data_IF_890048020160
#
_entry.id   IF_890048020160
#
_cell.length_a   1.000
_cell.length_b   1.000
_cell.length_c   1.000
_cell.angle_alpha   90.00
_cell.angle_beta   90.00
_cell.angle_gamma   90.00
#
_symmetry.space_group_name_H-M   'P 1'
#
loop_
_entity.id
_entity.type
_entity.pdbx_description
1 polymer ?
#
# COMPACT_ATOMS: atom_id res chain seq x y z
N UNK A 1 11.54 -16.86 6.36
CA UNK A 1 10.06 -17.16 5.95
C UNK A 1 10.14 -18.42 5.89
N UNK A 2 9.20 -18.68 6.19
CA UNK A 2 8.94 -20.64 6.08
C UNK A 2 8.18 -20.86 5.24
N UNK A 3 8.22 -21.93 4.84
CA UNK A 3 7.33 -22.86 3.15
C UNK A 3 7.38 -23.87 3.61
N UNK A 4 5.85 -24.19 3.60
CA UNK A 4 5.82 -25.70 3.76
C UNK A 4 4.85 -26.23 2.51
N UNK A 5 5.12 -27.51 1.98
CA UNK A 5 4.32 -27.79 0.54
C UNK A 5 3.18 -29.04 0.86
N UNK A 6 1.89 -28.76 0.18
CA UNK A 6 1.32 -30.35 0.35
C UNK A 6 0.64 -30.36 -1.15
N UNK A 7 0.98 -31.87 -1.17
CA UNK A 7 0.75 -31.90 -2.59
C UNK A 7 -1.04 -33.03 -1.84
N UNK A 8 -1.56 -33.09 -2.99
CA UNK A 8 -3.13 -33.94 -3.20
C UNK A 8 -2.32 -35.52 -3.10
N UNK A 9 -1.34 -35.51 -3.71
CA UNK A 9 -0.75 -36.98 -4.08
C UNK A 9 0.45 -37.06 -3.75
N UNK A 10 1.14 -38.06 -3.09
CA UNK A 10 2.34 -38.05 -2.89
C UNK A 10 3.40 -39.25 -3.81
N UNK A 11 2.64 -40.02 -4.42
CA UNK A 11 2.74 -40.74 -5.60
C UNK A 11 2.00 -41.02 -6.84
N UNK A 12 2.60 -41.02 -7.99
CA UNK A 12 1.71 -40.55 -9.11
C UNK A 12 2.35 -41.73 -9.97
N UNK A 13 0.99 -42.27 -10.78
CA UNK A 13 1.23 -43.74 -11.58
C UNK A 13 2.08 -43.34 -12.84
N UNK A 14 2.90 -43.98 -13.44
CA UNK A 14 3.42 -43.62 -14.74
C UNK A 14 2.24 -43.79 -15.93
N UNK A 15 2.59 -42.77 -17.06
CA UNK A 15 1.89 -43.35 -18.51
C UNK A 15 0.71 -43.13 -18.39
N UNK A 16 0.06 -42.47 -17.47
CA UNK A 16 -1.14 -41.75 -17.57
C UNK A 16 -1.35 -40.17 -16.97
N UNK A 17 -2.03 -39.25 -18.10
CA UNK A 17 -1.72 -37.96 -17.66
C UNK A 17 -2.68 -37.55 -16.17
N UNK A 18 -2.06 -36.95 -15.32
CA UNK A 18 -2.54 -36.75 -14.08
C UNK A 18 -2.75 -35.08 -13.61
N UNK A 19 -3.97 -34.66 -12.76
CA UNK A 19 -3.94 -33.58 -12.28
C UNK A 19 -3.71 -33.42 -10.78
N UNK A 20 -2.74 -32.70 -10.40
CA UNK A 20 -1.85 -32.56 -9.36
C UNK A 20 -2.33 -31.32 -8.42
N UNK A 21 -2.80 -31.25 -7.49
CA UNK A 21 -2.88 -29.97 -6.89
C UNK A 21 -1.40 -29.83 -5.88
N UNK A 22 -1.27 -28.78 -5.79
CA UNK A 22 -0.19 -28.50 -4.90
C UNK A 22 -0.51 -26.78 -4.37
N UNK A 23 -0.57 -27.29 -3.05
CA UNK A 23 -0.62 -25.80 -1.89
C UNK A 23 0.88 -25.19 -0.99
N UNK A 24 1.21 -24.26 -1.82
CA UNK A 24 2.35 -23.46 -1.26
C UNK A 24 1.84 -22.77 0.19
N UNK A 25 2.46 -23.23 1.23
CA UNK A 25 1.80 -22.58 2.57
C UNK A 25 3.44 -21.56 2.66
N UNK A 26 3.10 -20.47 3.24
CA UNK A 26 4.43 -19.08 3.18
C UNK A 26 4.53 -18.25 4.31
N UNK A 27 4.69 -18.70 5.75
CA UNK A 27 5.06 -18.32 6.95
C UNK A 27 5.75 -17.42 7.17
N UNK A 28 5.25 -15.95 7.26
CA UNK A 28 6.71 -15.22 8.21
C UNK A 28 6.11 -15.26 9.59
N UNK A 29 7.70 -15.30 10.29
CA UNK A 29 8.08 -14.72 11.97
C UNK A 29 7.14 -13.68 12.43
N UNK A 30 7.55 -13.88 13.72
CA UNK A 30 6.61 -12.68 14.56
C UNK A 30 7.25 -11.42 13.65
N UNK A 31 6.10 -10.40 13.75
CA UNK A 31 6.58 -8.67 13.31
C UNK A 31 7.77 -8.33 13.96
N UNK A 32 8.94 -7.57 13.65
CA UNK A 32 10.17 -7.25 13.96
C UNK A 32 9.59 -6.17 15.34
N UNK A 33 10.17 -6.09 16.40
CA UNK A 33 10.29 -5.36 17.12
C UNK A 33 10.53 -3.65 16.49
N UNK A 34 9.80 -2.92 17.34
CA UNK A 34 10.19 -1.39 16.67
C UNK A 34 11.58 -1.04 16.18
N UNK A 35 12.19 -1.20 17.29
CA UNK A 35 14.17 -1.03 17.14
C UNK A 35 14.53 -2.07 15.81
N UNK A 36 14.11 -3.21 15.39
CA UNK A 36 14.19 -4.36 14.43
C UNK A 36 13.70 -3.99 12.76
N UNK A 37 12.43 -3.38 12.97
CA UNK A 37 11.35 -3.04 11.85
C UNK A 37 12.59 -2.10 10.92
N UNK A 38 11.98 -1.97 9.64
CA UNK A 38 12.24 -0.81 8.70
C UNK A 38 12.19 0.44 9.01
N UNK A 39 13.06 1.66 9.23
CA UNK A 39 11.99 2.60 9.00
C UNK A 39 11.20 3.14 7.78
N UNK A 40 10.60 4.03 8.23
CA UNK A 40 9.36 4.32 7.56
C UNK A 40 9.86 6.12 7.07
N UNK A 41 9.52 6.19 5.76
CA UNK A 41 9.98 8.00 4.96
C UNK A 41 8.44 8.12 4.26
N UNK A 42 7.64 8.38 5.13
CA UNK A 42 6.04 8.71 4.43
C UNK A 42 5.73 10.14 4.28
N UNK A 43 5.08 10.12 3.19
CA UNK A 43 4.84 11.46 3.28
C UNK A 43 2.82 11.60 3.40
N UNK A 44 2.18 11.95 4.30
CA UNK A 44 0.65 11.96 4.17
C UNK A 44 0.23 13.04 3.14
N UNK A 45 -0.76 12.76 2.38
CA UNK A 45 -1.04 13.65 1.40
C UNK A 45 -2.87 14.03 1.61
N UNK A 46 -2.82 14.95 2.39
CA UNK A 46 -5.01 15.29 2.84
C UNK A 46 -4.98 15.91 2.08
N UNK A 47 -6.48 15.93 1.58
CA UNK A 47 -7.55 16.75 0.90
C UNK A 47 -7.83 17.58 1.71
N UNK A 48 -7.88 19.00 1.77
CA UNK A 48 -8.37 19.98 2.75
C UNK A 48 -9.29 20.50 1.71
N UNK A 49 -9.82 20.05 0.57
CA UNK A 49 -10.59 20.57 0.07
C UNK A 49 -12.10 21.13 0.91
N UNK A 50 -13.10 22.19 0.07
CA UNK A 50 -14.52 22.06 0.86
C UNK A 50 -15.67 21.18 1.02
N UNK A 51 -15.25 19.98 0.57
CA UNK A 51 -16.04 18.51 0.38
C UNK A 51 -15.64 17.83 1.49
N UNK A 52 -14.55 18.13 2.36
CA UNK A 52 -14.35 17.77 3.14
C UNK A 52 -14.59 18.39 4.57
N UNK A 53 -15.42 19.34 4.72
CA UNK A 53 -15.97 20.11 5.50
C UNK A 53 -17.10 19.18 6.44
N UNK A 54 -16.74 19.65 7.87
CA UNK A 54 -17.35 19.15 9.41
C UNK A 54 -16.50 17.96 9.59
N UNK A 55 -16.87 16.71 10.03
CA UNK A 55 -17.09 15.24 9.85
C UNK A 55 -15.53 14.44 9.67
N UNK A 56 -15.61 14.44 8.08
CA UNK A 56 -14.16 14.53 7.33
C UNK A 56 -13.34 14.39 7.86
N UNK A 57 -12.77 16.07 7.46
CA UNK A 57 -11.54 16.33 7.94
C UNK A 57 -11.57 15.87 9.42
N UNK A 58 -12.73 16.08 10.38
CA UNK A 58 -11.81 15.66 11.70
C UNK A 58 -11.54 14.57 11.71
N UNK A 59 -11.81 13.53 10.88
CA UNK A 59 -11.34 11.88 11.24
C UNK A 59 -10.04 11.59 10.46
N UNK A 60 -9.98 12.76 9.56
CA UNK A 60 -8.53 12.72 8.71
C UNK A 60 -7.54 13.14 9.33
N UNK A 61 -7.96 13.99 11.00
CA UNK A 61 -6.86 14.73 11.20
C UNK A 61 -6.89 13.58 12.72
N UNK A 62 -7.85 12.88 13.21
CA UNK A 62 -7.43 11.76 13.86
C UNK A 62 -7.05 10.95 13.45
N UNK A 63 -7.17 10.30 12.05
CA UNK A 63 -6.26 9.14 11.38
C UNK A 63 -4.79 9.37 11.75
N UNK A 64 -4.31 10.74 10.88
CA UNK A 64 -2.96 11.31 11.12
C UNK A 64 -2.59 11.03 11.99
N UNK A 65 -3.24 11.51 13.18
CA UNK A 65 -2.70 11.88 14.65
C UNK A 65 -2.47 10.71 15.25
N UNK A 66 -3.44 9.58 14.69
CA UNK A 66 -3.13 8.40 14.74
C UNK A 66 -1.91 7.89 14.28
N UNK A 67 -1.49 7.97 13.08
CA UNK A 67 -1.11 7.69 12.68
C UNK A 67 0.71 8.04 13.49
N UNK A 68 0.73 9.31 13.43
CA UNK A 68 1.92 9.84 14.31
C UNK A 68 2.26 9.42 15.54
N UNK A 69 1.33 8.95 15.86
CA UNK A 69 1.73 8.21 17.57
C UNK A 69 2.35 6.81 17.42
N UNK A 70 1.82 6.03 16.40
CA UNK A 70 2.67 4.92 16.20
C UNK A 70 3.85 4.61 15.16
N UNK A 71 4.46 5.86 14.95
CA UNK A 71 5.53 6.56 14.16
C UNK A 71 6.52 5.96 15.14
N UNK A 72 7.87 5.75 14.97
CA UNK A 72 9.33 5.73 15.89
C UNK A 72 9.73 6.77 15.54
N UNK A 73 10.85 7.07 16.25
CA UNK A 73 11.71 8.09 16.22
C UNK A 73 13.07 7.82 15.17
N UNK A 74 12.94 6.83 14.77
CA UNK A 74 13.70 6.35 13.37
C UNK A 74 12.71 6.87 12.20
N UNK A 75 11.92 7.43 12.00
CA UNK A 75 10.54 7.29 10.80
C UNK A 75 10.76 9.24 10.51
N UNK A 76 10.70 9.06 9.49
CA UNK A 76 10.72 10.55 8.69
C UNK A 76 9.07 10.14 7.89
N UNK A 77 8.89 11.79 8.33
CA UNK A 77 7.46 12.21 7.86
C UNK A 77 7.71 13.35 7.26
N UNK A 78 6.36 13.62 6.33
CA UNK A 78 6.03 14.92 5.91
C UNK A 78 4.62 14.99 5.62
N UNK A 79 4.36 15.75 5.81
CA UNK A 79 2.61 16.14 5.79
C UNK A 79 2.06 17.33 4.67
N UNK A 80 1.45 16.94 3.57
CA UNK A 80 1.14 18.29 2.27
C UNK A 80 -0.01 17.83 2.23
N UNK A 81 -0.87 19.01 2.61
CA UNK A 81 -1.70 19.53 2.79
C UNK A 81 -2.59 19.83 0.77
N UNK A 82 -3.87 19.76 0.64
CA UNK A 82 -4.29 19.89 -0.54
C UNK A 82 -5.46 20.66 -1.00
N UNK A 83 -5.71 21.61 -1.71
CA UNK A 83 -6.44 22.12 -2.30
C UNK A 83 -6.92 22.25 -3.69
N UNK A 84 -7.31 24.14 -3.94
CA UNK A 84 -6.47 24.53 -5.24
C UNK A 84 -5.09 24.36 -5.34
N UNK A 85 -4.48 24.59 -3.91
CA UNK A 85 -3.36 24.82 -3.70
C UNK A 85 -2.81 23.71 -3.24
N UNK A 86 -1.36 23.12 -3.14
CA UNK A 86 -0.27 22.45 -2.58
C UNK A 86 0.48 23.18 -1.41
N UNK A 87 0.00 22.94 -0.45
CA UNK A 87 1.10 23.27 1.00
C UNK A 87 1.81 22.32 1.71
N UNK A 88 3.03 22.26 1.78
CA UNK A 88 3.76 21.35 2.73
C UNK A 88 3.31 22.17 4.14
N UNK A 89 2.51 21.13 4.94
CA UNK A 89 2.86 21.82 6.07
C UNK A 89 4.15 21.45 6.96
N UNK A 90 4.35 20.38 7.00
CA UNK A 90 5.54 19.33 7.62
C UNK A 90 6.37 18.54 6.38
N UNK A 91 7.52 19.15 6.27
CA UNK A 91 8.54 19.57 5.65
C UNK A 91 9.38 17.54 6.22
N UNK A 92 9.80 17.00 5.13
CA UNK A 92 10.34 15.85 6.20
C UNK A 92 11.31 16.03 7.28
N UNK A 93 10.77 15.31 8.40
CA UNK A 93 11.33 15.74 9.46
C UNK A 93 10.90 13.90 10.36
N UNK A 94 12.39 13.74 10.97
CA UNK A 94 12.10 12.86 12.01
C UNK A 94 11.13 12.82 12.96
N UNK A 95 10.69 11.75 13.63
CA UNK A 95 9.51 11.99 14.08
C UNK A 95 9.62 11.68 15.63
N UNK A 96 10.66 12.77 16.01
CA UNK A 96 10.84 12.88 17.41
C UNK A 96 9.91 13.84 18.14
N UNK A 97 9.13 14.78 17.78
CA UNK A 97 8.21 15.92 17.75
C UNK A 97 7.30 15.77 18.38
N UNK A 98 6.37 14.42 18.08
CA UNK A 98 5.26 13.88 18.16
C UNK A 98 4.12 14.98 18.46
N UNK A 99 4.24 15.36 19.72
CA UNK A 99 3.04 16.88 20.37
C UNK A 99 3.20 17.72 19.17
N UNK A 100 4.41 18.24 18.70
CA UNK A 100 4.10 19.09 17.86
C UNK A 100 3.32 18.93 16.55
N UNK A 101 3.84 17.93 15.79
CA UNK A 101 3.34 17.37 14.64
C UNK A 101 1.93 17.30 14.55
N UNK A 102 1.03 16.63 15.95
CA UNK A 102 -0.17 16.47 16.19
C UNK A 102 -0.82 17.68 16.31
N UNK A 103 -0.05 18.87 16.99
CA UNK A 103 -0.93 20.26 17.08
C UNK A 103 -0.62 21.23 16.13
N UNK A 104 0.07 20.85 15.02
CA UNK A 104 -0.33 21.16 13.71
C UNK A 104 -1.07 20.58 12.76
N UNK A 105 -1.05 19.12 12.91
CA UNK A 105 -2.30 18.71 12.37
C UNK A 105 -3.76 19.15 12.57
N UNK A 106 -3.88 19.35 14.16
CA UNK A 106 -4.72 19.18 14.59
C UNK A 106 -5.72 21.14 13.90
N UNK A 107 -4.92 21.46 13.95
CA UNK A 107 -5.29 23.18 12.89
C UNK A 107 -5.75 22.98 12.18
N UNK A 108 -5.65 22.01 10.80
CA UNK A 108 -5.88 21.94 9.52
C UNK A 108 -7.60 21.98 9.45
N UNK A 109 -8.29 22.63 8.17
CA UNK A 109 -9.07 23.15 7.97
C UNK A 109 -9.86 23.02 6.75
N UNK A 110 -10.66 22.53 6.26
CA UNK A 110 -11.47 22.64 5.24
C UNK A 110 -11.69 23.77 4.28
N UNK A 111 -11.08 23.43 3.20
CA UNK A 111 -11.74 25.21 2.40
C UNK A 111 -11.18 24.97 0.86
N UNK A 112 -11.88 25.46 0.01
CA UNK A 112 -11.36 25.48 -1.07
C UNK A 112 -11.72 24.32 -2.35
N UNK A 113 -11.07 24.15 -3.53
CA UNK A 113 -11.52 22.83 -4.75
C UNK A 113 -10.47 21.94 -4.46
N UNK A 114 -10.02 20.78 -5.49
CA UNK A 114 -9.44 19.71 -5.09
C UNK A 114 -8.45 19.35 -6.72
N UNK A 115 -7.12 20.07 -5.75
CA UNK A 115 -6.18 19.35 -7.02
C UNK A 115 -5.25 18.26 -6.43
N UNK A 116 -5.86 17.16 -6.52
CA UNK A 116 -5.54 15.66 -6.18
C UNK A 116 -4.25 15.25 -6.99
N UNK A 117 -3.62 15.91 -7.86
CA UNK A 117 -2.53 15.52 -9.02
C UNK A 117 -1.59 16.39 -8.31
N UNK A 118 -1.26 17.67 -7.60
CA UNK A 118 -0.67 18.06 -7.40
C UNK A 118 -0.13 17.80 -5.88
N UNK A 119 -1.18 17.80 -4.94
CA UNK A 119 -0.73 17.21 -3.48
C UNK A 119 -0.40 15.91 -4.00
N UNK A 120 -0.78 14.98 -4.33
CA UNK A 120 0.37 13.54 -4.50
C UNK A 120 1.17 13.37 -5.15
N UNK A 121 1.78 13.86 -6.28
CA UNK A 121 3.08 14.55 -6.59
C UNK A 121 4.02 15.50 -5.72
N UNK A 122 3.95 16.04 -4.84
CA UNK A 122 4.56 16.95 -3.96
C UNK A 122 4.88 16.11 -3.03
N UNK A 123 3.51 15.05 -2.22
CA UNK A 123 4.24 14.36 -1.54
C UNK A 123 5.33 12.60 -2.07
N UNK A 124 4.72 12.55 -3.25
CA UNK A 124 5.90 11.87 -3.83
C UNK A 124 7.50 12.47 -3.79
N UNK A 125 7.15 13.67 -4.11
CA UNK A 125 8.63 14.52 -4.37
C UNK A 125 9.25 14.75 -2.86
N UNK A 126 8.31 14.74 -1.79
CA UNK A 126 8.69 14.51 -0.46
C UNK A 126 9.84 13.29 -0.05
N UNK A 127 8.76 12.41 -0.11
CA UNK A 127 9.18 11.27 0.07
C UNK A 127 10.59 10.84 -0.73
N UNK A 128 10.67 10.73 -2.19
CA UNK A 128 11.78 11.48 -3.22
C UNK A 128 12.90 11.81 -2.34
N UNK A 129 12.74 13.08 -1.53
CA UNK A 129 13.99 14.00 -1.13
C UNK A 129 14.71 12.86 0.19
N UNK A 130 14.41 11.84 0.90
CA UNK A 130 14.59 10.85 2.02
C UNK A 130 14.50 9.58 1.35
N UNK A 131 14.49 9.53 0.46
CA UNK A 131 14.87 8.06 -0.26
C UNK A 131 15.90 7.65 -0.13
N UNK A 132 15.27 6.41 0.75
CA UNK A 132 16.48 5.05 1.14
C UNK A 132 16.02 3.97 0.85
N UNK A 133 17.21 2.79 0.14
CA UNK A 133 16.61 1.50 -0.07
C UNK A 133 16.10 0.64 1.09
N UNK A 134 16.95 0.75 2.25
CA UNK A 134 16.20 0.27 3.33
C UNK A 134 15.21 0.89 4.05
N UNK A 135 14.58 1.55 3.60
CA UNK A 135 13.55 2.48 4.04
C UNK A 135 12.07 2.11 3.47
N UNK A 136 10.89 2.21 3.81
CA UNK A 136 9.55 1.94 3.51
C UNK A 136 9.39 3.11 2.92
N UNK A 137 9.58 3.53 1.65
CA UNK A 137 9.11 4.89 1.09
C UNK A 137 7.54 4.84 0.70
N UNK A 138 6.92 5.73 0.97
CA UNK A 138 5.59 5.26 1.01
C UNK A 138 4.76 6.83 0.82
N UNK A 139 3.93 6.98 0.28
CA UNK A 139 2.88 8.06 0.25
C UNK A 139 1.38 7.99 0.53
N UNK A 140 0.72 8.18 1.44
CA UNK A 140 -0.52 7.71 1.56
C UNK A 140 -1.30 8.96 1.27
N UNK A 141 -2.42 8.64 0.46
CA UNK A 141 -2.99 9.71 -0.21
C UNK A 141 -4.82 9.88 0.50
N UNK A 142 -4.87 11.05 0.85
CA UNK A 142 -6.40 10.83 1.87
C UNK A 142 -7.42 11.63 0.93
N UNK A 143 -8.40 11.69 0.10
CA UNK A 143 -9.19 12.11 -0.43
C UNK A 143 -10.76 12.06 -0.40
N UNK A 144 -11.73 12.66 -0.62
CA UNK A 144 -13.00 12.70 -0.37
C UNK A 144 -13.83 13.14 -2.18
N UNK A 145 -12.94 13.72 -2.83
CA UNK A 145 -13.36 14.35 -4.01
C UNK A 145 -12.76 13.93 -5.30
N UNK A 146 -13.24 14.62 -6.44
CA UNK A 146 -12.88 14.00 -7.90
C UNK A 146 -11.54 14.94 -8.27
N UNK A 147 -10.28 14.51 -9.23
CA UNK A 147 -9.80 14.98 -10.08
C UNK A 147 -9.97 16.16 -10.74
N UNK A 148 -10.42 17.36 -10.25
CA UNK A 148 -11.21 18.46 -10.38
C UNK A 148 -9.98 19.39 -11.44
N UNK A 149 -8.69 19.57 -10.94
CA UNK A 149 -8.02 20.63 -10.86
C UNK A 149 -6.16 20.09 -11.07
N UNK A 150 -5.65 20.22 -12.03
CA UNK A 150 -4.26 19.81 -12.59
C UNK A 150 -4.43 18.53 -14.04
N UNK A 151 -3.52 17.28 -13.60
CA UNK A 151 -3.74 16.28 -14.18
C UNK A 151 -5.10 15.58 -13.28
N UNK A 152 -6.52 15.65 -14.43
CA UNK A 152 -7.40 14.57 -13.72
C UNK A 152 -8.08 13.50 -14.66
N UNK A 153 -7.08 13.11 -15.51
CA UNK A 153 -7.24 11.62 -16.85
C UNK A 153 -6.34 10.65 -15.43
N UNK A 154 -7.69 9.77 -15.43
CA UNK A 154 -7.24 8.53 -14.82
C UNK A 154 -6.24 7.78 -15.43
N UNK A 155 -6.26 7.45 -16.91
CA UNK A 155 -5.13 6.80 -16.92
C UNK A 155 -3.38 7.76 -17.07
N UNK A 156 -3.17 8.90 -16.98
CA UNK A 156 -1.97 9.38 -16.83
C UNK A 156 -2.06 9.06 -15.04
N UNK A 157 -2.91 9.61 -14.49
CA UNK A 157 -2.34 9.21 -12.95
C UNK A 157 -2.15 7.59 -12.36
N UNK A 158 -2.91 6.85 -13.42
CA UNK A 158 -2.65 5.51 -13.10
C UNK A 158 -1.30 5.59 -13.41
N UNK A 159 -0.67 5.92 -14.65
CA UNK A 159 0.53 5.72 -15.59
C UNK A 159 2.17 6.25 -14.73
N UNK A 160 2.01 7.48 -14.05
CA UNK A 160 2.39 8.42 -13.27
C UNK A 160 2.53 7.24 -11.72
N UNK A 161 1.41 6.74 -10.86
CA UNK A 161 1.76 6.30 -9.92
C UNK A 161 2.67 4.64 -10.17
N UNK A 162 2.01 4.17 -11.44
CA UNK A 162 3.02 3.15 -11.81
C UNK A 162 4.80 3.44 -12.25
N UNK A 163 5.02 4.66 -12.71
CA UNK A 163 6.15 4.75 -12.54
C UNK A 163 6.75 5.32 -10.99
N UNK A 164 5.87 5.86 -9.79
CA UNK A 164 6.71 6.46 -9.17
C UNK A 164 6.79 5.66 -8.05
N UNK A 165 6.23 4.06 -8.25
CA UNK A 165 6.29 2.59 -8.12
C UNK A 165 7.69 1.84 -8.27
N UNK A 166 7.89 2.36 -9.67
CA UNK A 166 9.39 1.57 -10.59
C UNK A 166 10.68 2.70 -9.83
N UNK A 167 10.18 3.91 -9.38
CA UNK A 167 11.18 4.37 -8.78
C UNK A 167 11.54 4.03 -7.35
N UNK A 168 10.57 3.09 -6.55
CA UNK A 168 10.71 2.86 -5.42
C UNK A 168 9.83 3.30 -4.08
N UNK A 169 9.02 3.85 -4.84
CA UNK A 169 8.05 4.96 -3.86
C UNK A 169 6.91 4.47 -3.98
N UNK A 170 6.04 3.30 -2.73
CA UNK A 170 4.81 3.23 -3.31
C UNK A 170 3.44 4.22 -2.51
N UNK A 171 2.32 3.93 -3.47
CA UNK A 171 1.11 4.90 -3.33
C UNK A 171 0.00 4.19 -2.48
N UNK A 172 -0.24 4.44 -1.41
CA UNK A 172 -1.85 4.00 -1.11
C UNK A 172 -2.58 5.16 -0.73
N UNK A 173 -3.84 4.74 -1.22
CA UNK A 173 -5.23 5.27 -1.32
C UNK A 173 -6.16 5.11 -0.10
N UNK A 174 -6.84 6.33 0.12
CA UNK A 174 -7.74 6.59 1.22
C UNK A 174 -9.17 7.49 0.55
N UNK A 175 -10.05 6.67 0.49
CA UNK A 175 -11.58 7.53 0.27
C UNK A 175 -12.15 8.06 1.63
N UNK A 176 -12.33 9.30 1.26
CA UNK A 176 -13.76 9.47 2.46
C UNK A 176 -15.11 9.68 2.28
N UNK A 177 -15.65 8.81 2.58
CA UNK A 177 -17.07 9.17 2.29
C UNK A 177 -17.26 9.02 1.21
N UNK A 178 -18.73 9.11 0.86
CA UNK A 178 -19.47 8.60 -0.68
C UNK A 178 -19.08 9.25 -2.15
N UNK A 179 -18.66 10.14 -2.05
CA UNK A 179 -18.10 11.22 -3.00
C UNK A 179 -17.08 11.31 -3.66
N UNK A 180 -16.36 10.31 -3.69
CA UNK A 180 -14.97 10.57 -4.12
C UNK A 180 -14.52 9.58 -5.58
N UNK A 181 -14.02 9.55 -6.54
CA UNK A 181 -13.71 8.78 -7.44
C UNK A 181 -12.98 7.26 -6.92
N UNK A 182 -13.77 6.35 -6.75
CA UNK A 182 -13.68 5.03 -6.17
C UNK A 182 -12.49 4.69 -7.45
N UNK A 183 -12.92 4.42 -8.48
CA UNK A 183 -12.16 3.39 -9.53
C UNK A 183 -10.72 4.18 -10.00
N UNK A 184 -10.71 5.42 -9.60
CA UNK A 184 -9.68 6.61 -9.62
C UNK A 184 -8.57 6.03 -8.53
N UNK A 185 -9.01 5.91 -7.33
CA UNK A 185 -8.03 5.84 -6.16
C UNK A 185 -7.74 4.17 -6.35
N UNK A 186 -8.67 3.44 -6.27
CA UNK A 186 -8.13 2.09 -6.85
C UNK A 186 -7.01 2.09 -7.43
N UNK A 187 -7.46 2.49 -8.71
CA UNK A 187 -6.26 1.75 -9.82
C UNK A 187 -5.00 2.51 -9.58
N UNK A 188 -4.82 4.05 -8.59
CA UNK A 188 -4.18 4.28 -8.50
C UNK A 188 -3.01 3.52 -7.39
N UNK A 189 -3.71 2.92 -6.67
CA UNK A 189 -2.80 2.44 -5.43
C UNK A 189 -2.62 0.52 -6.11
N UNK A 190 -3.67 0.37 -6.70
CA UNK A 190 -3.16 -0.85 -7.50
C UNK A 190 -1.44 -0.54 -8.15
N UNK A 191 -1.58 0.28 -9.12
CA UNK A 191 -0.27 0.76 -9.49
C UNK A 191 0.63 1.35 -9.09
N UNK A 192 0.28 2.09 -7.61
CA UNK A 192 1.09 2.26 -6.94
C UNK A 192 1.44 1.14 -5.97
N UNK A 193 1.34 0.16 -5.87
CA UNK A 193 1.79 -0.99 -5.26
C UNK A 193 1.69 -0.73 -3.92
N UNK A 194 0.52 0.06 -3.71
CA UNK A 194 -0.14 -0.36 -1.97
C UNK A 194 -1.68 -0.46 -1.99
N UNK A 195 -2.43 -0.08 -1.35
CA UNK A 195 -3.72 -0.70 -0.71
C UNK A 195 -4.81 0.89 -1.52
N UNK A 196 -5.76 0.61 -1.18
CA UNK A 196 -7.09 1.49 -1.31
C UNK A 196 -8.05 0.92 0.13
N UNK A 197 -8.61 2.24 0.77
CA UNK A 197 -9.15 2.01 1.75
C UNK A 197 -10.55 2.89 1.65
N UNK A 198 -11.57 2.22 1.40
CA UNK A 198 -12.50 3.27 2.07
C UNK A 198 -12.95 3.46 3.44
N UNK A 199 -13.27 4.37 3.83
CA UNK A 199 -13.89 5.08 4.89
C UNK A 199 -15.00 5.42 4.87
N UNK A 200 -16.24 4.98 5.27
CA UNK A 200 -17.54 4.90 5.29
C UNK A 200 -18.12 6.32 6.28
N UNK A 201 -17.37 6.23 7.59
CA UNK A 201 -17.71 6.72 8.62
C UNK A 201 -16.84 6.57 9.49
N UNK A 202 -17.22 7.90 10.38
CA UNK A 202 -16.08 8.23 11.45
C UNK A 202 -15.59 7.45 12.48
N UNK A 203 -16.68 6.29 12.62
CA UNK A 203 -16.10 5.38 13.74
C UNK A 203 -15.28 4.17 13.04
N UNK A 204 -15.23 4.34 12.10
CA UNK A 204 -14.56 2.65 11.33
C UNK A 204 -13.41 3.38 10.96
N UNK A 205 -12.61 5.04 10.53
CA UNK A 205 -11.59 5.37 10.05
C UNK A 205 -10.19 5.19 10.88
N UNK A 206 -10.38 5.03 12.15
CA UNK A 206 -9.25 4.66 13.30
C UNK A 206 -9.05 3.49 13.18
N UNK A 207 -9.84 2.33 13.02
CA UNK A 207 -9.44 1.13 12.65
C UNK A 207 -8.85 0.55 11.39
N UNK A 208 -9.14 1.01 10.47
CA UNK A 208 -8.53 1.24 8.43
C UNK A 208 -7.67 1.26 8.78
N UNK A 209 -7.40 2.93 9.58
CA UNK A 209 -5.76 3.18 9.51
C UNK A 209 -4.97 2.61 10.56
N UNK A 210 -5.24 1.92 11.24
CA UNK A 210 -4.69 0.81 12.08
C UNK A 210 -4.24 -0.44 11.67
N UNK A 211 -5.20 -0.74 10.57
CA UNK A 211 -4.78 -1.95 9.63
C UNK A 211 -4.09 -1.94 8.63
N UNK A 212 -3.75 -0.50 7.72
CA UNK A 212 -2.93 -0.13 7.12
C UNK A 212 -1.67 -0.34 7.93
N UNK A 213 -1.53 0.92 9.28
CA UNK A 213 -0.22 1.51 9.67
C UNK A 213 0.39 0.16 10.25
N UNK A 214 -0.45 -0.64 10.99
CA UNK A 214 0.40 -2.13 11.15
C UNK A 214 0.63 -2.82 10.26
N UNK A 215 -0.17 -3.35 9.23
CA UNK A 215 0.58 -3.55 7.87
C UNK A 215 1.86 -3.03 8.27
N UNK A 216 2.23 -1.50 7.53
CA UNK A 216 3.55 -1.29 7.47
C UNK A 216 4.54 -1.14 8.72
N UNK A 217 4.22 -1.52 9.94
CA UNK A 217 4.65 -1.87 10.76
C UNK A 217 5.55 -3.08 11.15
N UNK A 218 4.81 -3.91 10.67
CA UNK A 218 4.64 -5.53 10.39
C UNK A 218 5.28 -6.02 9.05
N UNK A 219 5.33 -5.26 8.23
CA UNK A 219 6.34 -5.42 6.95
C UNK A 219 7.59 -6.05 7.51
N UNK A 220 7.60 -7.20 6.92
CA UNK A 220 8.65 -8.36 7.13
C UNK A 220 9.17 -8.72 5.74
N UNK A 221 8.62 -8.38 4.37
CA UNK A 221 9.42 -8.55 3.31
C UNK A 221 8.46 -7.71 2.16
N UNK A 222 8.85 -7.58 1.46
CA UNK A 222 8.37 -6.80 -0.06
C UNK A 222 8.52 -7.20 -1.45
N UNK A 223 7.55 -7.15 -1.96
CA UNK A 223 7.05 -8.02 -3.26
C UNK A 223 7.50 -9.28 -3.52
N UNK A 224 6.93 -10.12 -2.49
CA UNK A 224 7.41 -11.31 -2.40
C UNK A 224 7.07 -12.13 -3.86
N UNK A 225 8.27 -13.11 -4.53
CA UNK A 225 7.67 -13.55 -5.45
C UNK A 225 7.89 -15.41 -5.59
N UNK A 226 6.91 -16.01 -5.83
CA UNK A 226 7.32 -17.29 -5.94
C UNK A 226 7.29 -17.99 -7.04
N UNK A 227 8.55 -18.48 -7.32
CA UNK A 227 8.57 -19.10 -8.65
C UNK A 227 8.98 -20.81 -8.86
N UNK A 228 8.18 -21.18 -9.95
CA UNK A 228 7.94 -23.04 -9.99
C UNK A 228 9.34 -22.94 -11.20
N UNK A 229 9.99 -23.96 -11.20
CA UNK A 229 10.76 -24.17 -12.88
C UNK A 229 10.15 -25.51 -12.70
N UNK A 230 9.48 -25.65 -14.43
CA UNK A 230 8.71 -26.76 -14.83
C UNK A 230 10.25 -28.19 -15.29
N UNK A 231 9.56 -29.34 -15.20
CA UNK A 231 10.34 -29.84 -15.80
C UNK A 231 9.46 -30.24 -17.27
N UNK A 232 10.28 -31.39 -17.88
CA UNK A 232 9.21 -31.61 -19.25
C UNK A 232 8.08 -33.03 -18.79
N UNK A 233 7.64 -33.19 -18.25
CA UNK A 233 6.48 -34.08 -17.41
C UNK A 233 5.12 -32.81 -17.13
N UNK A 234 5.74 -31.59 -16.81
CA UNK A 234 4.70 -31.06 -16.37
C UNK A 234 3.79 -29.66 -17.78
N UNK A 235 2.56 -30.29 -18.25
CA UNK A 235 2.37 -29.37 -19.39
C UNK A 235 1.70 -28.32 -18.70
N UNK A 236 1.41 -28.61 -17.94
CA UNK A 236 0.46 -27.09 -17.42
C UNK A 236 0.38 -26.55 -15.90
N UNK A 237 0.27 -25.18 -15.55
CA UNK A 237 0.52 -24.85 -14.29
C UNK A 237 -0.79 -23.40 -14.49
N UNK A 238 -2.15 -24.27 -13.59
CA UNK A 238 -3.12 -23.42 -13.23
C UNK A 238 -3.33 -22.62 -11.71
N UNK A 239 -3.28 -21.48 -11.33
CA UNK A 239 -3.56 -21.07 -10.21
C UNK A 239 -5.06 -20.66 -9.97
N UNK A 240 -5.36 -21.98 -8.64
CA UNK A 240 -6.50 -21.95 -8.49
C UNK A 240 -6.81 -20.46 -7.56
N UNK A 241 -6.22 -20.21 -6.69
CA UNK A 241 -6.48 -18.20 -6.12
C UNK A 241 -5.92 -17.18 -7.37
N UNK A 242 -6.20 -16.16 -6.73
CA UNK A 242 -5.88 -14.88 -8.17
C UNK A 242 -4.55 -14.37 -7.80
N UNK A 243 -3.26 -14.48 -8.02
CA UNK A 243 -2.49 -13.81 -8.18
C UNK A 243 -1.71 -13.05 -9.34
N UNK A 244 -1.05 -12.48 -10.02
CA UNK A 244 -0.79 -12.07 -10.59
C UNK A 244 0.47 -12.95 -11.06
N UNK A 245 0.81 -13.72 -11.97
CA UNK A 245 1.32 -14.49 -12.85
C UNK A 245 2.32 -14.24 -14.02
N UNK A 246 3.41 -14.14 -13.85
CA UNK A 246 4.43 -14.59 -15.15
C UNK A 246 5.05 -15.36 -15.64
N UNK A 247 4.94 -15.77 -16.82
CA UNK A 247 5.96 -17.17 -17.65
C UNK A 247 6.49 -16.57 -18.22
N UNK A 248 8.19 -17.31 -17.86
CA UNK A 248 9.42 -17.14 -18.77
C UNK A 248 9.51 -18.44 -19.02
N UNK A 249 9.67 -19.01 -20.52
CA UNK A 249 9.76 -20.33 -21.15
C UNK A 249 9.11 -21.30 -19.73
N UNK A 250 10.15 -22.27 -19.15
CA UNK A 250 9.99 -23.29 -18.18
C UNK A 250 9.74 -22.17 -16.87
N UNK A 251 9.77 -21.17 -16.35
CA UNK A 251 9.86 -20.32 -15.16
C UNK A 251 7.78 -19.53 -15.10
N UNK A 252 7.40 -20.10 -14.18
CA UNK A 252 6.44 -19.75 -13.80
C UNK A 252 6.66 -19.02 -12.33
N UNK A 253 6.16 -17.64 -12.42
CA UNK A 253 6.34 -16.90 -10.98
C UNK A 253 4.56 -16.06 -10.90
N UNK A 254 4.72 -15.99 -9.46
CA UNK A 254 3.47 -15.19 -8.89
C UNK A 254 4.00 -14.36 -8.03
N UNK A 255 3.70 -13.46 -8.14
CA UNK A 255 3.65 -12.12 -7.17
C UNK A 255 2.48 -12.22 -6.15
N UNK A 256 2.71 -12.45 -4.98
CA UNK A 256 2.05 -12.67 -3.62
C UNK A 256 2.33 -11.41 -2.93
N UNK A 257 3.24 -10.31 -3.23
CA UNK A 257 2.66 -8.89 -2.55
C UNK A 257 3.49 -8.68 -1.49
N UNK A 258 3.22 -7.86 -0.83
CA UNK A 258 3.86 -7.52 0.77
C UNK A 258 3.59 -8.84 1.87
N UNK A 259 4.85 -9.11 2.38
CA UNK A 259 4.49 -9.67 3.63
C UNK A 259 4.21 -9.23 5.10
N UNK A 260 3.52 -9.33 5.96
CA UNK A 260 3.38 -9.23 7.44
C UNK A 260 3.96 -9.85 8.51
N UNK A 261 4.30 -9.89 9.72
CA UNK A 261 4.35 -10.81 10.63
C UNK A 261 2.96 -11.32 11.08
N UNK A 262 3.44 -12.70 11.51
CA UNK A 262 2.79 -13.34 11.43
C UNK A 262 1.44 -13.84 10.17
N UNK A 263 1.41 -13.43 9.20
CA UNK A 263 1.31 -13.39 7.60
C UNK A 263 1.28 -14.88 7.30
N UNK A 264 0.43 -15.59 6.85
CA UNK A 264 0.39 -17.12 6.07
C UNK A 264 -0.25 -16.40 4.89
N UNK A 265 0.85 -16.67 3.60
CA UNK A 265 0.09 -16.39 2.43
C UNK A 265 -0.28 -17.85 1.83
N UNK A 266 -1.22 -18.07 0.91
CA UNK A 266 -1.11 -19.49 0.35
C UNK A 266 -0.96 -19.60 -1.23
N UNK A 267 -0.44 -20.38 -1.71
CA UNK A 267 -0.77 -20.31 -3.30
C UNK A 267 -0.79 -21.67 -3.18
N UNK A 268 -2.29 -21.84 -4.50
CA UNK A 268 -3.39 -23.03 -4.80
C UNK A 268 -2.88 -23.40 -5.93
N UNK A 269 -2.05 -24.37 -6.64
CA UNK A 269 -1.96 -24.35 -8.03
C UNK A 269 -2.61 -25.80 -8.26
N UNK A 270 -3.12 -26.19 -9.84
CA UNK A 270 -2.89 -27.30 -10.63
C UNK A 270 -2.04 -27.62 -11.25
N UNK A 271 -1.56 -28.21 -11.62
CA UNK A 271 -0.37 -29.07 -12.28
C UNK A 271 -1.05 -30.06 -13.21
N UNK A 272 -0.29 -30.15 -14.65
CA UNK A 272 -1.38 -31.03 -15.70
C UNK A 272 -0.16 -31.83 -16.03
#
# INVERSE_FOLDING_TARGET
MQADFVLDYDVLTVEQPQKLYLMARLASGPAPDSQRRRPINLSLVIDRSGSMGGDKIAYTRQAAQFLVQNLSASDTLSVVLYNEHVETLIAPEKVTHKDAIVQRIAGIKARGTTNLSGGWLEGCKLVAQNQDSLFLNRVILMSDGLANQGVTSMPKLVAMAKQKLEQGINTTTMGLGADFNEDLLMAMADAGGGAFYFIESPEVAPQIFEEELQGLLTLVGQNLTVSLELTEHVQGVHQLNAYPVHTDGQRVSFRLGDVFGEEVKTLILELS
#
